data_IF_546030231020
#
_entry.id   IF_546030231020
#
_cell.length_a   1.000
_cell.length_b   1.000
_cell.length_c   1.000
_cell.angle_alpha   90.00
_cell.angle_beta   90.00
_cell.angle_gamma   90.00
#
_symmetry.space_group_name_H-M   'P 1'
#
loop_
_entity.id
_entity.type
_entity.pdbx_description
1 polymer ?
#
# COMPACT_ATOMS: atom_id res chain seq x y z
N UNK A 1 -2.83 1.29 32.57
CA UNK A 1 -2.91 0.12 33.04
C UNK A 1 -2.05 -0.17 34.49
N UNK A 2 -1.03 -0.61 34.09
CA UNK A 2 0.18 -0.78 35.41
C UNK A 2 0.42 0.53 35.99
N UNK A 3 -0.14 1.58 36.00
CA UNK A 3 0.70 2.84 36.63
C UNK A 3 1.62 3.32 36.14
N UNK A 4 2.11 3.39 34.99
CA UNK A 4 3.67 3.18 34.05
C UNK A 4 3.20 4.99 33.74
N UNK A 5 4.40 6.02 34.08
CA UNK A 5 4.06 7.36 33.45
C UNK A 5 4.07 7.05 31.70
N UNK A 6 3.92 7.75 30.77
CA UNK A 6 4.22 7.68 29.52
C UNK A 6 5.28 9.35 29.53
N UNK A 7 6.05 9.19 28.41
CA UNK A 7 6.44 10.31 27.92
C UNK A 7 5.44 11.16 27.19
N UNK A 8 6.20 12.59 27.45
CA UNK A 8 5.21 13.65 26.68
C UNK A 8 5.51 13.97 25.36
N UNK A 9 4.17 14.05 24.87
CA UNK A 9 4.32 14.20 24.00
C UNK A 9 4.88 15.64 23.12
N UNK A 10 5.72 15.75 22.79
CA UNK A 10 6.47 17.42 22.31
C UNK A 10 5.23 18.08 21.47
N UNK A 11 4.98 17.47 20.58
CA UNK A 11 4.33 17.90 19.19
C UNK A 11 2.97 17.11 19.06
N UNK A 12 1.89 17.59 18.42
CA UNK A 12 0.08 17.34 18.65
C UNK A 12 0.06 17.26 17.22
N UNK A 13 -1.15 16.30 16.78
CA UNK A 13 -1.42 16.17 15.40
C UNK A 13 -1.47 17.35 14.43
N UNK A 14 -2.09 18.50 15.49
CA UNK A 14 -2.88 19.47 14.72
C UNK A 14 -1.60 20.48 14.32
N UNK A 15 -0.27 20.40 15.00
CA UNK A 15 1.24 20.60 14.41
C UNK A 15 1.19 20.23 13.44
N UNK A 16 1.15 18.55 13.34
CA UNK A 16 1.94 18.19 11.95
C UNK A 16 0.56 18.45 10.75
N UNK A 17 -0.33 18.38 10.87
CA UNK A 17 -1.16 19.12 10.10
C UNK A 17 -1.17 20.46 9.44
N UNK A 18 -0.93 21.66 10.42
CA UNK A 18 -0.37 22.94 9.45
C UNK A 18 1.24 22.50 9.12
N UNK A 19 2.10 22.16 9.42
CA UNK A 19 3.10 21.71 8.82
C UNK A 19 3.26 21.33 7.67
N UNK A 20 2.34 20.37 7.52
CA UNK A 20 1.78 19.40 6.36
C UNK A 20 0.78 20.42 4.95
N UNK A 21 0.29 21.32 5.72
CA UNK A 21 -0.07 22.21 5.10
C UNK A 21 0.28 23.55 3.97
N UNK A 22 1.45 23.76 5.03
CA UNK A 22 2.92 24.66 4.77
C UNK A 22 3.76 24.12 3.50
N UNK A 23 3.89 22.75 3.73
CA UNK A 23 5.29 22.13 3.06
C UNK A 23 5.02 22.50 1.11
N UNK A 24 6.40 22.28 0.98
CA UNK A 24 5.97 22.43 -0.95
C UNK A 24 6.14 20.73 -1.20
N UNK A 25 5.25 20.39 -1.71
CA UNK A 25 5.25 19.12 -2.28
C UNK A 25 5.42 18.83 -3.94
N UNK A 26 5.81 20.19 -4.41
CA UNK A 26 5.98 20.38 -6.32
C UNK A 26 6.79 18.98 -6.58
N UNK A 27 7.38 19.04 -6.00
CA UNK A 27 8.46 17.91 -6.57
C UNK A 27 7.91 16.25 -6.29
N UNK A 28 7.35 16.19 -5.17
CA UNK A 28 6.60 14.74 -5.30
C UNK A 28 5.30 14.53 -6.45
N UNK A 29 4.52 15.87 -6.28
CA UNK A 29 3.66 15.80 -7.24
C UNK A 29 3.76 15.87 -8.67
N UNK A 30 5.23 16.26 -9.29
CA UNK A 30 5.69 16.21 -10.34
C UNK A 30 6.06 14.42 -10.89
N UNK A 31 6.58 14.12 -9.69
CA UNK A 31 6.91 12.88 -10.00
C UNK A 31 5.30 11.85 -10.24
N UNK A 32 4.46 11.87 -9.42
CA UNK A 32 2.84 11.42 -9.58
C UNK A 32 2.27 11.25 -10.63
N UNK A 33 2.12 12.82 -10.90
CA UNK A 33 1.80 13.21 -12.22
C UNK A 33 2.62 12.33 -13.62
N UNK A 34 4.00 12.49 -13.57
CA UNK A 34 4.61 11.57 -14.72
C UNK A 34 3.96 10.04 -14.65
N UNK A 35 4.01 9.48 -13.09
CA UNK A 35 3.56 7.73 -13.55
C UNK A 35 1.97 7.81 -13.55
N UNK A 36 1.63 8.94 -13.84
CA UNK A 36 -0.01 8.94 -14.37
C UNK A 36 0.00 9.50 -15.58
N UNK A 37 0.56 10.21 -16.60
CA UNK A 37 0.59 10.67 -17.54
C UNK A 37 -0.30 10.35 -18.93
N UNK A 38 0.27 8.87 -18.86
CA UNK A 38 -0.81 7.55 -19.28
C UNK A 38 -2.13 7.36 -18.44
N UNK A 39 -3.33 7.21 -18.94
CA UNK A 39 -4.31 7.06 -18.09
C UNK A 39 -4.25 5.30 -17.83
N UNK A 40 -4.82 5.87 -16.28
CA UNK A 40 -4.19 4.11 -15.46
C UNK A 40 -5.98 3.48 -16.33
N UNK A 41 -5.14 1.81 -16.12
CA UNK A 41 -5.85 0.70 -16.85
C UNK A 41 -7.34 0.04 -15.37
N UNK A 42 -8.26 0.34 -16.18
CA UNK A 42 -9.43 -0.20 -15.35
C UNK A 42 -9.36 -1.52 -15.18
N UNK A 43 -9.43 -2.09 -13.72
CA UNK A 43 -8.98 -3.62 -13.63
C UNK A 43 -9.91 -4.40 -14.43
N UNK A 44 -9.79 -5.31 -15.08
CA UNK A 44 -10.98 -6.58 -15.18
C UNK A 44 -10.38 -7.69 -14.77
N UNK A 45 -11.46 -8.00 -13.75
CA UNK A 45 -10.92 -8.96 -12.99
C UNK A 45 -12.07 -9.95 -13.55
N UNK A 46 -12.01 -11.41 -13.45
CA UNK A 46 -13.51 -11.91 -14.09
C UNK A 46 -14.41 -12.23 -12.61
N UNK A 47 -14.84 -11.36 -12.45
CA UNK A 47 -16.40 -11.79 -11.89
C UNK A 47 -17.36 -12.53 -12.03
N UNK A 48 -17.96 -13.33 -10.72
CA UNK A 48 -18.88 -14.32 -11.02
C UNK A 48 -20.17 -14.13 -11.25
N UNK A 49 -20.10 -12.62 -10.91
CA UNK A 49 -21.50 -11.85 -10.91
C UNK A 49 -21.15 -10.54 -11.94
N UNK A 50 -22.24 -9.69 -12.82
CA UNK A 50 -22.37 -8.83 -13.00
C UNK A 50 -22.06 -7.65 -12.39
N UNK A 51 -21.30 -6.70 -12.16
CA UNK A 51 -21.06 -5.23 -11.21
C UNK A 51 -21.85 -4.57 -10.87
N UNK A 52 -22.23 -3.97 -10.05
CA UNK A 52 -23.39 -3.36 -9.63
C UNK A 52 -23.37 -2.36 -9.79
N UNK A 53 -24.50 -1.21 -10.41
CA UNK A 53 -24.29 0.08 -10.77
C UNK A 53 -24.12 1.22 -9.61
N UNK A 54 -24.05 0.41 -8.40
CA UNK A 54 -23.86 1.06 -6.84
C UNK A 54 -22.62 0.58 -6.60
N UNK A 55 -21.81 1.22 -5.70
CA UNK A 55 -20.87 0.24 -5.15
C UNK A 55 -21.38 -0.62 -3.60
N UNK A 56 -21.35 -1.72 -3.86
CA UNK A 56 -21.82 -2.20 -2.44
C UNK A 56 -19.80 -2.94 -1.79
N UNK A 57 -20.35 -2.64 -0.15
CA UNK A 57 -19.30 -2.86 0.70
C UNK A 57 -19.71 -4.33 1.70
N UNK A 58 -20.46 -5.43 1.36
CA UNK A 58 -20.60 -6.52 1.75
C UNK A 58 -19.42 -7.22 0.73
N UNK A 59 -18.64 -7.89 1.97
CA UNK A 59 -17.54 -8.54 1.78
C UNK A 59 -17.06 -9.52 2.74
N UNK A 60 -16.65 -10.21 2.49
CA UNK A 60 -16.09 -11.57 3.53
C UNK A 60 -15.03 -11.91 3.09
N UNK A 61 -13.88 -12.58 4.02
CA UNK A 61 -12.74 -12.46 4.41
C UNK A 61 -12.26 -13.93 4.51
N UNK A 62 -10.76 -14.38 3.63
CA UNK A 62 -10.53 -15.84 3.70
C UNK A 62 -9.61 -15.60 4.34
N UNK A 63 -8.73 -16.84 5.29
CA UNK A 63 -7.47 -17.02 5.61
C UNK A 63 -6.42 -17.77 5.23
N UNK A 64 -5.69 -18.02 4.14
CA UNK A 64 -4.84 -18.98 4.15
C UNK A 64 -3.48 -18.41 5.02
N UNK A 65 -2.83 -19.76 5.00
CA UNK A 65 -1.54 -19.67 6.12
C UNK A 65 -0.97 -20.41 4.90
N UNK A 66 0.65 -19.13 4.63
CA UNK A 66 1.93 -19.45 4.09
C UNK A 66 2.07 -20.71 4.94
N UNK A 67 2.85 -21.42 4.22
CA UNK A 67 3.99 -22.69 4.46
C UNK A 67 5.46 -21.66 5.22
N UNK A 68 5.63 -21.93 6.31
CA UNK A 68 7.27 -21.42 6.60
C UNK A 68 7.90 -21.63 5.53
N UNK A 69 8.02 -22.49 4.87
CA UNK A 69 9.15 -22.72 3.51
C UNK A 69 8.83 -22.03 2.28
N UNK A 70 7.82 -21.28 2.30
CA UNK A 70 7.91 -20.64 1.39
C UNK A 70 8.24 -19.08 1.93
N UNK A 71 7.68 -19.00 3.18
CA UNK A 71 8.29 -17.51 3.70
C UNK A 71 9.73 -17.61 3.64
N UNK A 72 10.52 -18.67 3.89
CA UNK A 72 12.03 -18.14 4.16
C UNK A 72 12.54 -18.38 2.86
N UNK A 73 11.97 -19.10 1.64
CA UNK A 73 12.21 -18.82 0.27
C UNK A 73 12.21 -17.44 -0.08
N UNK A 74 10.64 -16.31 -0.01
CA UNK A 74 10.73 -15.15 0.26
C UNK A 74 11.91 -14.43 0.72
N UNK A 75 12.15 -14.72 1.92
CA UNK A 75 13.02 -14.03 2.94
C UNK A 75 14.56 -13.93 1.99
N UNK A 76 15.02 -15.32 1.48
CA UNK A 76 15.72 -15.49 0.71
C UNK A 76 16.02 -14.77 -0.71
N UNK A 77 15.37 -14.98 -1.11
CA UNK A 77 15.02 -13.73 -2.36
C UNK A 77 15.49 -12.69 -2.20
N UNK A 78 14.70 -12.24 -0.67
CA UNK A 78 14.50 -10.67 -0.72
C UNK A 78 16.19 -10.37 -0.87
N UNK A 79 16.43 -10.90 -0.02
CA UNK A 79 18.01 -10.92 0.58
C UNK A 79 19.38 -10.90 -0.81
N UNK A 80 19.09 -11.90 -1.69
CA UNK A 80 19.86 -12.12 -2.89
C UNK A 80 19.22 -11.53 -3.99
N UNK A 81 18.13 -10.66 -3.79
CA UNK A 81 17.97 -9.29 -5.03
C UNK A 81 18.44 -8.15 -4.07
N UNK A 82 18.08 -8.23 -3.23
CA UNK A 82 18.13 -6.76 -2.33
C UNK A 82 16.85 -5.77 -2.44
N UNK A 83 15.95 -7.00 -2.56
CA UNK A 83 14.36 -6.11 -2.27
C UNK A 83 14.38 -6.50 -0.97
N UNK A 84 12.66 -5.93 -0.78
CA UNK A 84 12.69 -6.70 0.48
C UNK A 84 10.99 -7.40 0.15
N UNK A 85 10.77 -8.32 0.94
CA UNK A 85 9.63 -9.09 1.36
C UNK A 85 8.33 -8.50 0.86
N UNK A 86 7.44 -7.37 1.26
CA UNK A 86 7.08 -6.09 0.10
C UNK A 86 7.39 -6.46 -1.21
N UNK A 87 8.26 -5.86 -1.78
CA UNK A 87 8.48 -5.91 -3.01
C UNK A 87 8.50 -7.27 -3.87
N UNK A 88 8.81 -8.25 -3.42
CA UNK A 88 8.45 -9.66 -3.63
C UNK A 88 7.35 -9.74 -4.25
N UNK A 89 6.08 -9.79 -3.11
CA UNK A 89 4.87 -9.90 -2.08
C UNK A 89 4.17 -9.17 -3.93
N UNK A 90 4.49 -8.08 -3.30
CA UNK A 90 3.43 -7.25 -4.55
C UNK A 90 3.99 -7.56 -6.00
N UNK A 91 5.00 -7.42 -6.32
CA UNK A 91 5.71 -8.22 -7.54
C UNK A 91 4.78 -9.58 -8.24
N UNK A 92 4.64 -10.26 -7.13
CA UNK A 92 4.11 -11.98 -6.93
C UNK A 92 2.67 -11.65 -7.64
N UNK A 93 1.70 -10.40 -6.52
CA UNK A 93 0.63 -9.78 -6.39
C UNK A 93 0.13 -9.77 -8.23
N UNK A 94 1.19 -8.75 -8.71
CA UNK A 94 0.80 -8.33 -9.92
C UNK A 94 1.09 -9.51 -11.02
N UNK A 95 1.51 -10.06 -10.91
CA UNK A 95 1.66 -11.30 -12.11
C UNK A 95 0.39 -12.34 -11.69
N UNK A 96 -0.33 -12.04 -10.78
CA UNK A 96 -1.49 -12.54 -10.04
C UNK A 96 -2.40 -12.27 -10.86
N UNK A 97 -2.31 -10.91 -10.65
CA UNK A 97 -3.70 -9.56 -11.57
C UNK A 97 -3.41 -10.21 -13.03
N UNK A 98 -2.35 -9.98 -13.87
CA UNK A 98 -1.75 -9.96 -14.88
C UNK A 98 -2.87 -11.36 -15.53
N UNK A 99 -2.46 -12.05 -14.77
CA UNK A 99 -3.18 -13.81 -15.04
C UNK A 99 -4.36 -13.82 -14.67
N UNK A 100 -5.03 -13.34 -13.97
CA UNK A 100 -6.73 -12.76 -14.12
C UNK A 100 -7.42 -12.09 -15.30
N UNK A 101 -6.57 -11.08 -15.09
CA UNK A 101 -7.16 -9.81 -16.23
C UNK A 101 -6.72 -9.97 -17.53
N UNK A 102 -5.67 -10.53 -17.78
CA UNK A 102 -4.66 -10.79 -19.31
C UNK A 102 -4.18 -9.34 -19.41
N UNK A 103 -4.07 -8.54 -17.99
CA UNK A 103 -4.12 -6.69 -18.63
C UNK A 103 -1.84 -6.70 -18.46
N UNK A 104 -1.58 -6.19 -18.72
CA UNK A 104 -0.27 -6.09 -18.71
C UNK A 104 0.16 -5.05 -18.28
N UNK A 105 -0.63 -4.23 -17.41
CA UNK A 105 -0.45 -2.58 -16.74
C UNK A 105 -1.42 -2.84 -16.01
N UNK A 106 -0.81 -2.54 -14.58
CA UNK A 106 -2.17 -2.75 -13.53
C UNK A 106 -1.35 -1.84 -12.57
N UNK A 107 -2.69 -1.38 -11.91
CA UNK A 107 -2.34 0.15 -10.51
C UNK A 107 -3.24 -0.77 -9.22
N UNK A 108 -2.27 -0.90 -8.11
CA UNK A 108 -2.18 -1.20 -6.59
C UNK A 108 -2.10 -0.36 -5.94
N UNK A 109 -3.34 -0.12 -4.66
CA UNK A 109 -3.27 0.83 -3.67
C UNK A 109 -2.43 0.06 -2.64
N UNK A 110 -1.85 0.95 -2.42
CA UNK A 110 -0.54 0.31 -1.41
C UNK A 110 -0.67 1.44 -0.01
N UNK A 111 -1.48 0.91 1.06
CA UNK A 111 -1.45 1.91 2.54
C UNK A 111 -0.07 1.89 3.04
N UNK A 112 0.29 3.07 3.62
CA UNK A 112 1.77 2.78 4.05
C UNK A 112 1.15 4.57 5.81
N UNK A 113 2.09 4.01 6.54
CA UNK A 113 2.14 4.51 8.02
C UNK A 113 1.73 6.11 7.58
N UNK A 114 2.46 6.61 7.19
CA UNK A 114 2.64 8.50 6.41
C UNK A 114 3.33 8.71 7.71
N UNK A 115 4.35 8.13 8.81
CA UNK A 115 4.82 8.62 9.58
C UNK A 115 6.58 8.64 9.18
N UNK A 116 6.96 9.80 8.52
CA UNK A 116 8.34 10.18 8.11
C UNK A 116 8.88 10.55 8.84
N UNK A 117 8.82 10.81 10.42
CA UNK A 117 8.90 12.08 10.97
C UNK A 117 9.17 11.17 11.82
N UNK A 118 10.64 10.91 12.99
CA UNK A 118 10.66 10.21 14.41
C UNK A 118 9.08 10.91 15.51
N UNK A 119 8.95 12.53 15.65
CA UNK A 119 7.97 12.59 16.20
C UNK A 119 6.57 11.99 15.67
N UNK A 120 6.41 11.91 14.60
CA UNK A 120 5.05 11.06 14.59
C UNK A 120 4.48 9.90 15.52
N UNK A 121 5.55 9.21 15.44
CA UNK A 121 5.39 7.29 16.24
C UNK A 121 4.99 6.96 16.60
N UNK A 122 4.80 8.00 18.00
CA UNK A 122 3.97 8.15 19.05
C UNK A 122 2.63 8.51 18.98
N UNK A 123 3.02 9.44 17.73
CA UNK A 123 1.24 10.52 18.41
C UNK A 123 -0.04 9.72 17.59
N UNK A 124 -1.35 9.99 18.53
CA UNK A 124 -1.89 9.39 17.81
C UNK A 124 -2.96 10.40 16.83
N UNK A 125 -3.56 9.82 15.81
CA UNK A 125 -3.63 10.76 14.37
C UNK A 125 -3.82 9.78 13.41
N UNK A 126 -4.62 10.14 12.41
CA UNK A 126 -4.82 9.61 10.88
C UNK A 126 -3.16 10.20 10.40
N UNK A 127 -2.79 9.22 9.81
CA UNK A 127 -1.41 9.54 9.04
C UNK A 127 -1.33 8.81 8.17
N UNK A 128 -2.20 7.34 7.78
CA UNK A 128 -2.04 6.70 6.72
C UNK A 128 -2.10 7.38 5.73
N UNK A 129 -1.11 7.19 4.21
CA UNK A 129 -1.65 7.14 2.58
C UNK A 129 -1.58 6.26 2.17
N UNK A 130 -2.21 6.09 0.85
CA UNK A 130 -2.16 5.28 -0.06
C UNK A 130 -1.44 5.23 -1.47
N UNK A 131 -0.83 5.12 -1.88
CA UNK A 131 0.37 4.99 -2.52
C UNK A 131 0.05 4.18 -4.19
N UNK A 132 -0.50 4.62 -5.00
CA UNK A 132 -0.90 3.86 -5.71
C UNK A 132 0.02 3.23 -7.05
N UNK A 133 0.37 1.92 -6.81
CA UNK A 133 1.23 1.78 -7.14
C UNK A 133 1.51 0.84 -8.85
N UNK A 134 1.64 1.16 -9.55
CA UNK A 134 1.37 1.08 -10.98
C UNK A 134 2.92 -0.08 -11.11
N UNK A 135 2.28 -0.74 -12.27
CA UNK A 135 3.43 -1.78 -12.74
C UNK A 135 3.22 -2.57 -14.00
N UNK A 136 3.88 -3.32 -14.39
CA UNK A 136 3.70 -3.59 -16.01
C UNK A 136 4.25 -5.18 -16.26
N UNK A 137 3.41 -6.05 -15.95
CA UNK A 137 3.50 -7.11 -15.99
C UNK A 137 3.24 -8.00 -17.35
N UNK A 138 3.96 -7.57 -18.10
CA UNK A 138 4.16 -7.70 -19.72
C UNK A 138 4.40 -9.57 -19.63
N UNK A 139 4.01 -10.26 -20.54
CA UNK A 139 4.39 -11.72 -20.63
C UNK A 139 5.54 -12.03 -21.25
N UNK A 140 6.61 -10.93 -21.38
CA UNK A 140 7.82 -11.34 -22.08
C UNK A 140 8.73 -11.08 -20.97
N UNK A 141 8.42 -10.39 -19.76
CA UNK A 141 9.36 -10.00 -18.76
C UNK A 141 9.72 -11.65 -17.83
N UNK A 142 10.73 -12.44 -17.31
CA UNK A 142 10.90 -13.10 -15.98
C UNK A 142 10.39 -12.12 -14.91
N UNK A 143 10.03 -13.03 -13.86
CA UNK A 143 9.83 -12.63 -12.86
C UNK A 143 10.89 -11.56 -12.14
N UNK A 144 12.20 -11.79 -12.64
CA UNK A 144 12.93 -11.00 -11.89
C UNK A 144 13.24 -9.33 -12.57
N UNK A 145 12.83 -9.79 -13.86
CA UNK A 145 12.95 -8.01 -14.44
C UNK A 145 12.00 -7.43 -13.80
N UNK A 146 10.73 -7.83 -13.88
CA UNK A 146 9.81 -7.45 -12.64
C UNK A 146 9.70 -6.56 -11.39
N UNK A 147 10.51 -7.93 -10.45
CA UNK A 147 10.43 -7.29 -9.46
C UNK A 147 11.82 -6.30 -9.63
N UNK A 148 12.94 -6.20 -10.35
CA UNK A 148 13.53 -4.80 -10.48
C UNK A 148 12.81 -3.77 -10.57
N UNK A 149 12.05 -3.73 -11.65
CA UNK A 149 11.46 -2.65 -11.92
C UNK A 149 10.43 -2.37 -10.41
N UNK A 150 10.01 -3.40 -10.40
CA UNK A 150 8.34 -2.80 -8.56
C UNK A 150 9.82 -2.50 -7.68
N UNK A 151 11.00 -3.10 -7.58
CA UNK A 151 11.83 -2.31 -6.56
C UNK A 151 11.99 -0.97 -7.23
N UNK A 152 12.24 -0.71 -7.89
CA UNK A 152 12.93 1.05 -8.51
C UNK A 152 11.97 1.80 -7.96
N UNK A 153 10.08 1.28 -8.34
CA UNK A 153 9.13 1.71 -8.96
C UNK A 153 8.77 2.08 -7.09
N UNK A 154 8.74 0.95 -6.13
CA UNK A 154 8.54 1.49 -5.17
C UNK A 154 9.71 1.98 -4.17
N UNK A 155 10.95 2.10 -4.21
CA UNK A 155 11.54 3.22 -3.76
C UNK A 155 11.17 4.59 -4.26
N UNK A 156 11.15 5.07 -5.34
CA UNK A 156 10.56 6.11 -5.92
C UNK A 156 9.52 6.55 -5.25
N UNK A 157 8.32 5.61 -5.20
CA UNK A 157 7.13 5.49 -4.52
C UNK A 157 6.95 6.28 -2.66
N UNK A 158 8.10 5.68 -2.43
CA UNK A 158 8.74 5.83 -0.62
C UNK A 158 9.52 7.31 -0.88
N UNK A 159 9.85 7.54 -1.58
CA UNK A 159 10.86 8.79 -1.41
C UNK A 159 9.53 10.05 -1.59
N UNK A 160 8.46 9.68 -2.55
CA UNK A 160 7.60 10.67 -2.87
C UNK A 160 6.22 10.37 -1.74
N UNK A 161 6.26 9.91 -1.15
CA UNK A 161 4.82 9.45 -0.17
C UNK A 161 4.15 10.14 0.57
N UNK A 162 4.65 11.48 0.48
CA UNK A 162 3.93 12.54 1.57
C UNK A 162 2.78 13.09 0.35
N UNK A 163 3.01 13.29 -0.66
CA UNK A 163 2.12 13.91 -1.71
C UNK A 163 0.50 12.79 -1.17
N UNK A 164 -0.77 13.43 -1.00
CA UNK A 164 -1.78 13.30 -0.46
C UNK A 164 -2.38 12.10 -1.95
N UNK A 165 -3.39 10.85 -1.81
CA UNK A 165 -3.94 9.99 -3.03
C UNK A 165 -4.74 10.99 -3.36
N UNK A 166 -5.58 11.55 -2.63
CA UNK A 166 -7.03 12.38 -2.78
C UNK A 166 -6.44 13.71 -3.64
N UNK A 167 -5.45 13.92 -3.43
CA UNK A 167 -4.77 15.16 -4.55
C UNK A 167 -4.62 15.07 -5.86
N UNK A 168 -3.83 13.51 -5.70
CA UNK A 168 -3.37 12.89 -7.60
C UNK A 168 -4.42 13.07 -8.28
N UNK A 169 -5.76 12.53 -7.24
CA UNK A 169 -7.54 11.66 -7.99
C UNK A 169 -7.83 12.47 -8.61
N UNK A 170 -7.77 14.19 -7.45
CA UNK A 170 -8.24 15.36 -8.35
C UNK A 170 -7.90 16.18 -9.35
N UNK A 171 -6.57 15.75 -9.27
CA UNK A 171 -5.90 16.49 -10.40
C UNK A 171 -5.67 15.49 -11.95
N UNK A 172 -5.81 14.07 -11.94
CA UNK A 172 -5.81 13.19 -12.96
C UNK A 172 -6.99 12.27 -13.39
N UNK A 173 -7.88 12.26 -12.39
CA UNK A 173 -9.57 11.71 -12.47
C UNK A 173 -9.99 12.79 -13.23
N UNK A 174 -10.56 12.42 -14.14
CA UNK A 174 -11.11 13.55 -14.97
C UNK A 174 -13.07 13.37 -14.66
N UNK A 175 -13.39 11.90 -14.79
CA UNK A 175 -14.64 11.68 -14.93
C UNK A 175 -14.74 10.61 -13.61
N UNK A 176 -15.43 10.55 -12.86
CA UNK A 176 -15.46 9.84 -11.87
C UNK A 176 -16.92 8.52 -11.86
N UNK A 177 -16.14 7.47 -12.15
CA UNK A 177 -17.30 6.09 -12.37
C UNK A 177 -17.74 5.69 -10.42
N UNK A 178 -18.94 5.94 -10.30
CA UNK A 178 -19.21 5.84 -8.85
C UNK A 178 -19.61 4.28 -8.29
N UNK A 179 -19.40 3.49 -9.87
CA UNK A 179 -18.96 2.27 -9.60
C UNK A 179 -18.17 1.41 -8.57
N UNK A 180 -16.92 2.57 -9.21
CA UNK A 180 -15.33 2.04 -8.63
C UNK A 180 -14.48 2.61 -7.28
N UNK A 181 -13.26 2.41 -7.48
CA UNK A 181 -12.80 3.32 -6.65
C UNK A 181 -11.73 4.30 -7.86
N UNK A 182 -10.90 5.37 -7.66
CA UNK A 182 -10.59 5.86 -8.47
C UNK A 182 -9.24 5.39 -8.50
N UNK A 183 -8.65 5.58 -9.74
CA UNK A 183 -7.38 4.64 -10.14
C UNK A 183 -6.92 3.33 -9.72
N UNK A 184 -7.36 2.72 -8.95
CA UNK A 184 -7.19 0.91 -8.30
C UNK A 184 -8.48 0.88 -7.76
N UNK A 185 -8.86 -1.02 -8.19
CA UNK A 185 -10.22 -1.72 -7.47
C UNK A 185 -9.45 -2.55 -6.65
N UNK A 186 -8.01 -2.67 -6.00
CA UNK A 186 -7.39 -3.56 -5.25
C UNK A 186 -6.49 -3.31 -4.96
N UNK A 187 -6.12 -3.33 -3.45
CA UNK A 187 -5.24 -2.60 -2.24
C UNK A 187 -4.53 -4.11 -1.70
N UNK A 188 -3.17 -4.00 -1.50
CA UNK A 188 -2.25 -4.79 -0.88
C UNK A 188 -1.46 -4.40 0.49
N UNK A 189 -1.53 -4.64 1.33
CA UNK A 189 -1.26 -4.66 2.70
C UNK A 189 -0.48 -5.53 3.07
N UNK A 190 1.00 -4.96 3.31
CA UNK A 190 1.80 -5.99 4.61
C UNK A 190 1.87 -5.30 5.72
N UNK A 191 1.21 -6.44 6.87
CA UNK A 191 1.52 -6.28 8.33
C UNK A 191 2.51 -6.81 8.89
N UNK A 192 3.88 -6.23 8.88
CA UNK A 192 4.58 -6.88 10.27
C UNK A 192 3.85 -6.24 11.95
N UNK A 193 3.42 -7.53 12.03
CA UNK A 193 2.39 -7.40 13.13
C UNK A 193 2.97 -8.16 14.48
N UNK A 194 4.44 -7.40 14.63
CA UNK A 194 4.56 -8.35 16.05
C UNK A 194 3.32 -8.39 16.97
N UNK A 195 2.91 -9.23 16.97
CA UNK A 195 1.65 -9.80 17.86
C UNK A 195 2.84 -9.36 19.20
N UNK A 196 2.25 -8.23 20.07
CA UNK A 196 2.79 -8.21 21.27
C UNK A 196 1.67 -8.79 22.38
N UNK A 197 2.42 -10.16 22.09
CA UNK A 197 1.46 -10.53 23.68
C UNK A 197 1.18 -9.30 24.99
N UNK A 198 0.76 -9.23 24.80
CA UNK A 198 -0.15 -8.45 25.95
C UNK A 198 -0.40 -9.02 27.21
N UNK A 199 0.35 -9.18 28.11
CA UNK A 199 0.40 -9.63 29.08
C UNK A 199 -0.43 -8.78 30.55
N UNK A 200 -1.59 -9.08 30.74
CA UNK A 200 -2.07 -7.97 31.77
C UNK A 200 -2.57 -9.26 33.28
N UNK A 201 -1.47 -8.66 34.12
CA UNK A 201 -2.07 -9.36 35.25
C UNK A 201 -2.52 -11.04 35.50
N UNK A 202 -1.09 -11.58 34.58
CA UNK A 202 -1.38 -13.24 34.46
C UNK A 202 -2.97 -13.70 33.44
N UNK A 203 -3.50 -12.77 32.81
CA UNK A 203 -4.34 -13.28 31.52
C UNK A 203 -3.92 -12.60 30.50
N UNK A 204 -3.45 -14.23 29.69
CA UNK A 204 -3.03 -14.03 28.26
C UNK A 204 -3.75 -13.23 27.42
N UNK A 205 -4.15 -12.65 27.01
CA UNK A 205 -5.27 -12.22 25.95
C UNK A 205 -4.83 -12.83 24.65
N UNK A 206 -5.28 -13.55 23.96
CA UNK A 206 -5.08 -13.95 22.16
C UNK A 206 -5.69 -13.02 21.45
N UNK A 207 -5.21 -12.33 20.85
CA UNK A 207 -5.81 -11.27 19.64
C UNK A 207 -6.52 -12.50 18.70
N UNK A 208 -7.68 -12.19 18.28
CA UNK A 208 -8.52 -13.16 17.75
C UNK A 208 -8.10 -12.66 16.13
#
# INVERSE_FOLDING_TARGET
YQGYALEELKVQYKDYSEWMHTRDLTSQRTYWLEQFKEEAPVLDLPYDHARPNKQNFDGRSITVRMPDETRSAISQLAQTTGSTDYMILLTSFMVLLHKYSRQEDVVIGSPISGRTHKDTENMLGMFVNTLAMRGYPERNKSFNQLLSETKDASIKAFDNQEYPLEALVDEIVEKRDLTRNPLFDVLFTLQNNEQQKLEINNWAIEPK
#
